data_IF_745747210355
#
_entry.id   IF_745747210355
#
_cell.length_a   1.000
_cell.length_b   1.000
_cell.length_c   1.000
_cell.angle_alpha   90.00
_cell.angle_beta   90.00
_cell.angle_gamma   90.00
#
_symmetry.space_group_name_H-M   'P 1'
#
loop_
_entity.id
_entity.type
_entity.pdbx_description
1 polymer ?
#
# COMPACT_ATOMS: atom_id res chain seq x y z
N UNK A 1 -12.69 15.93 -17.63
CA UNK A 1 -13.52 15.19 -16.62
C UNK A 1 -12.65 15.03 -15.70
N UNK A 2 -13.86 15.33 -14.22
CA UNK A 2 -13.05 16.27 -13.08
C UNK A 2 -11.73 15.21 -12.36
N UNK A 3 -10.88 16.12 -11.89
CA UNK A 3 -9.84 15.44 -11.60
C UNK A 3 -10.36 14.85 -10.16
N UNK A 4 -10.03 13.42 -9.75
CA UNK A 4 -11.07 13.31 -8.74
C UNK A 4 -9.31 13.34 -7.58
N UNK A 5 -9.73 14.22 -6.66
CA UNK A 5 -9.40 14.34 -5.32
C UNK A 5 -8.66 12.70 -4.45
N UNK A 6 -7.90 11.95 -5.15
CA UNK A 6 -7.85 10.39 -4.50
C UNK A 6 -7.61 10.73 -3.14
N UNK A 7 -7.57 11.38 -2.45
CA UNK A 7 -7.52 11.36 -0.91
C UNK A 7 -6.23 9.47 -0.45
N UNK A 8 -5.45 10.39 -0.33
CA UNK A 8 -4.66 8.53 -0.72
C UNK A 8 -5.07 7.74 0.58
N UNK A 9 -5.54 6.49 -0.11
CA UNK A 9 -6.40 5.61 0.79
C UNK A 9 -5.10 4.73 1.35
N UNK A 10 -5.78 4.60 3.21
CA UNK A 10 -4.58 4.09 3.61
C UNK A 10 -3.82 5.05 4.96
N UNK A 11 -2.48 4.33 5.18
CA UNK A 11 -1.74 4.95 6.23
C UNK A 11 -0.50 5.55 5.27
N UNK A 12 0.23 6.39 5.95
CA UNK A 12 1.23 7.10 5.20
C UNK A 12 2.50 6.08 5.32
N UNK A 13 3.13 5.41 4.34
CA UNK A 13 4.25 4.69 4.30
C UNK A 13 5.27 5.02 4.21
N UNK A 14 5.38 6.51 4.47
CA UNK A 14 6.76 7.21 4.43
C UNK A 14 7.10 7.71 6.25
N UNK A 15 5.92 7.73 6.79
CA UNK A 15 5.76 7.39 8.39
C UNK A 15 6.24 6.55 9.18
N UNK A 16 6.10 5.54 8.31
CA UNK A 16 6.16 3.67 8.69
C UNK A 16 4.63 3.88 9.43
N UNK A 17 5.10 2.32 9.76
CA UNK A 17 3.89 1.92 10.42
C UNK A 17 3.89 0.70 11.33
N UNK A 18 3.42 0.41 12.40
CA UNK A 18 3.67 -0.32 13.46
C UNK A 18 3.66 -2.09 12.99
N UNK A 19 4.99 -2.49 13.12
CA UNK A 19 4.84 -4.16 12.47
C UNK A 19 3.81 -5.11 13.15
N UNK A 20 3.15 -5.09 14.08
CA UNK A 20 1.74 -5.11 14.68
C UNK A 20 0.68 -5.38 13.84
N UNK A 21 0.77 -3.73 13.19
CA UNK A 21 -0.59 -3.50 12.32
C UNK A 21 -0.25 -4.13 10.31
N UNK A 22 1.08 -4.86 10.68
CA UNK A 22 1.41 -6.32 9.44
C UNK A 22 1.91 -7.53 9.70
N UNK A 23 0.66 -7.98 10.77
CA UNK A 23 0.83 -9.35 10.90
C UNK A 23 1.58 -10.39 9.81
N UNK A 24 2.17 -11.45 10.72
CA UNK A 24 2.53 -12.19 9.30
C UNK A 24 1.25 -12.96 8.48
N UNK A 25 1.66 -12.97 7.48
CA UNK A 25 0.76 -13.52 6.21
C UNK A 25 -0.22 -12.27 5.83
N UNK A 26 -0.58 -11.37 6.67
CA UNK A 26 -1.25 -9.86 6.37
C UNK A 26 -0.63 -9.42 5.14
N UNK A 27 -1.76 -8.26 4.50
CA UNK A 27 -1.41 -7.71 3.33
C UNK A 27 -2.18 -6.06 3.58
N UNK A 28 -1.42 -4.99 3.53
CA UNK A 28 -2.39 -3.67 3.86
C UNK A 28 -1.51 -2.32 2.50
N UNK A 29 -2.64 -1.64 2.34
CA UNK A 29 -3.15 -0.82 1.01
C UNK A 29 -2.59 0.75 2.30
N UNK A 30 -1.48 1.45 1.55
CA UNK A 30 -1.08 2.80 2.26
C UNK A 30 -0.38 3.53 0.80
N UNK A 31 0.24 4.25 1.17
CA UNK A 31 0.47 5.59 0.42
C UNK A 31 2.17 5.84 0.68
N UNK A 32 3.29 6.28 -0.60
CA UNK A 32 4.14 6.82 -0.61
C UNK A 32 4.00 8.04 -1.25
N UNK A 33 3.53 9.53 -0.53
CA UNK A 33 2.90 10.34 -1.07
C UNK A 33 1.88 10.04 -1.71
N UNK A 34 1.64 10.49 -3.29
CA UNK A 34 0.59 10.12 -4.19
C UNK A 34 0.49 8.58 -4.86
N UNK A 35 1.50 7.52 -4.47
CA UNK A 35 1.60 6.34 -5.00
C UNK A 35 1.31 5.37 -3.94
N UNK A 36 0.04 4.69 -4.48
CA UNK A 36 -0.70 3.45 -3.58
C UNK A 36 0.20 2.13 -3.38
N UNK A 37 0.56 1.76 -2.70
CA UNK A 37 1.34 0.99 -2.17
C UNK A 37 1.10 0.03 -1.80
N UNK A 38 0.98 -1.59 -1.99
CA UNK A 38 0.20 -3.00 -1.58
C UNK A 38 1.70 -3.15 -0.54
N UNK A 39 1.82 -3.59 0.61
CA UNK A 39 2.80 -4.31 1.57
C UNK A 39 1.59 -6.16 1.57
N UNK A 40 3.07 -6.82 1.92
CA UNK A 40 3.03 -8.20 2.15
C UNK A 40 4.22 -8.30 2.91
N UNK A 41 3.45 -9.18 4.29
CA UNK A 41 4.48 -9.72 5.07
C UNK A 41 4.90 -11.09 5.12
N UNK A 42 5.87 -11.93 4.69
CA UNK A 42 5.80 -13.12 5.26
C UNK A 42 7.33 -13.71 5.64
N UNK A 43 6.73 -14.11 7.17
CA UNK A 43 7.89 -14.62 8.16
C UNK A 43 7.97 -12.52 8.92
N UNK A 44 9.44 -12.67 8.51
CA UNK A 44 10.51 -11.73 8.87
C UNK A 44 10.57 -10.68 8.16
N UNK A 45 10.28 -11.07 6.66
CA UNK A 45 10.29 -9.87 5.35
C UNK A 45 9.12 -9.40 4.92
N UNK A 46 8.87 -8.22 4.97
CA UNK A 46 8.33 -7.34 4.30
C UNK A 46 8.14 -7.22 2.80
N UNK A 47 7.26 -6.82 2.10
CA UNK A 47 7.54 -6.64 0.62
C UNK A 47 6.21 -5.42 0.29
N UNK A 48 7.07 -5.09 -0.68
CA UNK A 48 6.36 -3.68 -1.29
C UNK A 48 6.40 -3.35 -3.11
N UNK A 49 4.86 -3.78 -3.42
CA UNK A 49 4.91 -3.10 -4.40
C UNK A 49 3.52 -2.14 -4.95
N UNK A 50 3.83 -1.85 -6.14
CA UNK A 50 2.51 -0.63 -6.91
C UNK A 50 1.16 -1.47 -6.27
N UNK A 51 0.08 -0.68 -5.94
CA UNK A 51 -0.88 -1.43 -5.59
C UNK A 51 -1.78 -1.30 -7.03
N UNK A 52 -1.32 -1.12 -8.05
CA UNK A 52 -2.06 -1.20 -9.31
C UNK A 52 -1.46 -2.04 -10.57
N UNK A 53 -2.24 -3.21 -10.85
CA UNK A 53 -2.00 -4.38 -11.88
C UNK A 53 -1.41 -3.73 -12.85
N UNK A 54 -0.25 -3.79 -13.48
CA UNK A 54 0.54 -3.44 -14.73
C UNK A 54 -0.58 -3.79 -15.90
N UNK A 55 -1.28 -4.84 -16.07
CA UNK A 55 -2.20 -4.84 -16.99
C UNK A 55 -3.04 -4.19 -17.43
N UNK A 56 -4.59 -3.68 -16.65
CA UNK A 56 -5.69 -2.64 -16.83
C UNK A 56 -5.65 -1.91 -15.60
N UNK A 57 -4.76 -1.85 -14.93
CA UNK A 57 -5.12 -0.57 -13.64
C UNK A 57 -5.94 -1.22 -12.59
N UNK A 58 -6.15 -2.38 -12.79
CA UNK A 58 -7.04 -3.35 -11.08
C UNK A 58 -6.80 -3.10 -10.42
N UNK A 59 -7.34 -2.79 -9.03
CA UNK A 59 -6.95 -2.92 -7.71
C UNK A 59 -6.25 -4.29 -7.46
#
# INVERSE_FOLDING_TARGET
MPEGHNKPNGPDLVQGIALSDLPDGAKLVGHCGDEQVLLVRRGAEVFAVGATCTHYGGP
#
